data_IF_825425061484
#
_entry.id   IF_825425061484
#
_cell.length_a   1.000
_cell.length_b   1.000
_cell.length_c   1.000
_cell.angle_alpha   90.00
_cell.angle_beta   90.00
_cell.angle_gamma   90.00
#
_symmetry.space_group_name_H-M   'P 1'
#
loop_
_entity.id
_entity.type
_entity.pdbx_description
1 polymer ?
#
# COMPACT_ATOMS: atom_id res chain seq x y z
N UNK A 1 10.89 20.45 -26.44
CA UNK A 1 10.91 19.85 -25.26
C UNK A 1 10.31 18.68 -24.44
N UNK A 2 9.60 17.70 -24.74
CA UNK A 2 8.63 17.30 -24.56
C UNK A 2 8.53 16.76 -22.49
N UNK A 3 7.86 18.04 -22.50
CA UNK A 3 7.60 17.65 -21.11
C UNK A 3 6.80 16.51 -20.71
N UNK A 4 7.81 15.35 -20.03
CA UNK A 4 7.25 14.01 -19.48
C UNK A 4 6.72 14.32 -18.48
N UNK A 5 5.31 14.39 -18.07
CA UNK A 5 4.88 14.63 -16.47
C UNK A 5 5.37 13.84 -15.87
N UNK A 6 5.39 14.75 -14.47
CA UNK A 6 6.76 13.83 -13.66
C UNK A 6 6.29 12.33 -13.06
N UNK A 7 5.52 11.81 -12.76
CA UNK A 7 4.46 10.20 -13.27
C UNK A 7 4.17 9.39 -13.83
N UNK A 8 5.10 10.04 -15.16
CA UNK A 8 5.26 9.43 -16.48
C UNK A 8 4.89 8.10 -16.49
N UNK A 9 6.07 7.09 -15.97
CA UNK A 9 6.78 6.21 -15.31
C UNK A 9 5.52 4.95 -14.68
N UNK A 10 4.87 5.89 -13.77
CA UNK A 10 3.82 5.18 -12.54
C UNK A 10 2.78 5.17 -13.49
N UNK A 11 2.55 6.28 -14.71
CA UNK A 11 1.42 5.85 -15.34
C UNK A 11 1.49 5.03 -16.24
N UNK A 12 2.74 4.94 -16.43
CA UNK A 12 2.62 3.96 -17.85
C UNK A 12 2.61 2.35 -17.08
N UNK A 13 3.44 2.24 -15.95
CA UNK A 13 3.25 0.86 -15.73
C UNK A 13 2.06 0.26 -15.05
N UNK A 14 1.15 1.41 -14.50
CA UNK A 14 -0.22 0.85 -14.72
C UNK A 14 -0.88 1.02 -15.82
N UNK A 15 -0.61 1.26 -16.54
CA UNK A 15 -1.16 1.00 -18.01
C UNK A 15 -1.14 -0.40 -18.22
N UNK A 16 0.17 -0.70 -18.43
CA UNK A 16 0.70 -2.21 -18.55
C UNK A 16 0.43 -3.21 -17.87
N UNK A 17 -0.02 -2.73 -16.33
CA UNK A 17 -0.76 -3.67 -15.37
C UNK A 17 -2.25 -3.97 -15.85
N UNK A 18 -2.93 -2.59 -16.32
CA UNK A 18 -4.54 -2.72 -16.59
C UNK A 18 -4.18 -3.74 -18.39
N UNK A 19 -3.44 -3.45 -19.16
CA UNK A 19 -3.34 -4.19 -20.20
C UNK A 19 -3.21 -6.11 -19.81
N UNK A 20 -3.40 -6.14 -18.72
CA UNK A 20 -2.97 -7.75 -18.63
C UNK A 20 -4.56 -8.06 -18.63
N UNK A 21 -4.67 -9.20 -18.98
CA UNK A 21 -5.80 -10.26 -18.46
C UNK A 21 -5.61 -10.66 -17.07
N UNK A 22 -6.38 -9.90 -16.14
CA UNK A 22 -5.94 -9.96 -14.53
C UNK A 22 -7.70 -10.75 -14.70
N UNK A 23 -7.50 -11.47 -13.68
CA UNK A 23 -8.26 -12.62 -13.19
C UNK A 23 -8.33 -11.99 -11.36
N UNK A 24 -8.61 -11.10 -11.23
CA UNK A 24 -9.48 -9.92 -9.72
C UNK A 24 -10.23 -10.44 -9.25
N UNK A 25 -9.96 -10.91 -7.86
CA UNK A 25 -11.18 -11.00 -7.14
C UNK A 25 -11.17 -9.92 -6.07
N UNK A 26 -12.63 -9.49 -6.02
CA UNK A 26 -12.97 -8.37 -5.20
C UNK A 26 -13.45 -8.95 -3.72
N UNK A 27 -12.75 -9.23 -2.71
CA UNK A 27 -13.05 -10.04 -1.22
C UNK A 27 -13.23 -8.82 -0.07
N UNK A 28 -14.33 -8.99 0.25
CA UNK A 28 -14.50 -7.63 1.50
C UNK A 28 -12.83 -7.98 2.54
N UNK A 29 -12.51 -7.15 2.59
CA UNK A 29 -11.31 -7.17 3.36
C UNK A 29 -11.98 -6.47 5.00
N UNK A 30 -11.33 -7.43 5.63
CA UNK A 30 -11.43 -6.63 7.07
C UNK A 30 -10.73 -5.21 7.60
N UNK A 31 -11.39 -4.43 8.09
CA UNK A 31 -11.17 -3.32 8.72
C UNK A 31 -9.45 -2.97 9.52
N UNK A 32 -9.11 -4.47 9.98
CA UNK A 32 -8.31 -4.05 11.13
C UNK A 32 -6.97 -4.40 9.67
N UNK A 33 -7.14 -4.81 8.73
CA UNK A 33 -6.07 -5.06 7.49
C UNK A 33 -5.84 -3.74 6.97
N UNK A 34 -6.92 -3.45 6.42
CA UNK A 34 -6.73 -1.53 6.52
C UNK A 34 -6.66 -0.68 7.10
N UNK A 35 -6.67 -0.84 8.67
CA UNK A 35 -5.94 -0.34 9.43
C UNK A 35 -4.60 -0.30 9.44
N UNK A 36 -4.34 -1.61 9.41
CA UNK A 36 -2.34 -1.97 9.29
C UNK A 36 -1.92 -1.45 7.66
N UNK A 37 -2.56 -1.44 6.86
CA UNK A 37 -1.81 -0.90 5.35
C UNK A 37 -1.53 0.12 5.43
N UNK A 38 -2.60 1.26 6.06
CA UNK A 38 -2.67 2.61 5.86
C UNK A 38 -1.30 3.09 7.37
N UNK A 39 -0.96 2.46 8.13
CA UNK A 39 -0.25 2.65 9.08
C UNK A 39 1.01 2.52 8.58
N UNK A 40 1.15 1.38 7.65
CA UNK A 40 2.44 1.26 6.99
C UNK A 40 2.87 1.94 6.07
N UNK A 41 1.88 2.82 5.16
CA UNK A 41 1.90 3.67 4.26
C UNK A 41 2.26 5.04 4.79
N UNK A 42 1.48 5.27 5.90
CA UNK A 42 2.45 6.64 6.72
C UNK A 42 3.54 6.49 7.33
N UNK A 43 3.71 5.34 7.67
CA UNK A 43 5.37 4.96 7.93
C UNK A 43 6.26 4.97 6.74
N UNK A 44 5.58 4.68 5.91
CA UNK A 44 7.11 4.58 4.87
C UNK A 44 6.90 6.62 4.32
N UNK A 45 6.09 6.76 4.20
CA UNK A 45 6.24 8.04 3.82
C UNK A 45 7.09 9.20 4.49
N UNK A 46 6.33 8.63 5.79
CA UNK A 46 7.20 9.57 7.20
C UNK A 46 8.97 9.01 6.99
N UNK A 47 9.51 7.81 6.87
CA UNK A 47 10.52 7.67 7.41
C UNK A 47 11.69 7.14 5.89
N UNK A 48 10.76 6.85 4.73
CA UNK A 48 12.19 6.08 3.72
C UNK A 48 11.40 6.49 2.40
N UNK A 49 12.63 6.30 1.52
CA UNK A 49 12.29 6.46 0.23
C UNK A 49 12.54 5.31 -0.92
N UNK A 50 12.10 4.61 -0.36
CA UNK A 50 12.80 2.74 -0.61
C UNK A 50 11.72 1.75 -0.15
N UNK A 51 11.24 0.64 -0.86
CA UNK A 51 10.52 -0.20 -0.40
C UNK A 51 10.96 -1.15 1.07
N UNK A 52 10.50 -1.51 1.72
CA UNK A 52 11.00 -2.28 3.22
C UNK A 52 10.10 -3.73 3.13
N UNK A 53 10.51 -4.78 3.32
CA UNK A 53 10.30 -5.97 3.38
C UNK A 53 10.40 -6.22 5.02
N UNK A 54 9.35 -6.97 5.71
CA UNK A 54 9.31 -7.30 7.43
C UNK A 54 9.64 -8.61 6.90
N UNK A 55 10.29 -9.62 8.08
CA UNK A 55 9.95 -11.22 8.03
C UNK A 55 8.65 -11.43 9.13
N UNK A 56 8.53 -10.49 10.14
CA UNK A 56 7.87 -10.31 11.21
C UNK A 56 6.66 -9.06 11.43
N UNK A 57 5.79 -8.64 11.85
CA UNK A 57 5.24 -7.42 12.12
C UNK A 57 6.02 -6.25 12.76
N UNK A 58 5.91 -5.15 12.22
CA UNK A 58 6.35 -4.29 13.27
C UNK A 58 5.46 -3.88 14.30
N UNK A 59 6.41 -3.82 15.33
CA UNK A 59 5.56 -3.41 16.92
C UNK A 59 4.48 -2.37 16.86
N UNK A 60 4.80 -1.65 16.43
CA UNK A 60 4.02 -0.40 16.18
C UNK A 60 2.57 -0.39 15.43
N UNK A 61 2.51 -1.48 14.63
CA UNK A 61 1.51 -2.19 13.84
C UNK A 61 0.36 -2.52 14.84
N UNK A 62 0.81 -2.85 16.35
CA UNK A 62 -0.24 -4.09 17.36
C UNK A 62 -1.48 -2.50 17.25
N UNK A 63 -0.52 -1.34 18.27
CA UNK A 63 -1.49 -0.90 18.40
C UNK A 63 -2.71 -0.05 17.83
N UNK A 64 -2.83 0.24 16.56
CA UNK A 64 -3.78 0.39 15.66
C UNK A 64 -4.69 -0.60 15.51
N UNK A 65 -4.22 -1.61 15.39
CA UNK A 65 -5.11 -3.27 15.44
C UNK A 65 -5.69 -3.67 16.55
N UNK A 66 -5.05 -3.46 18.02
CA UNK A 66 -5.80 -3.57 19.31
C UNK A 66 -7.00 -2.44 19.20
N UNK A 67 -6.60 -1.30 19.08
CA UNK A 67 -7.66 -0.19 18.88
C UNK A 67 -9.05 -0.40 17.84
N UNK A 68 -8.71 -0.99 16.84
CA UNK A 68 -10.18 -1.29 15.85
C UNK A 68 -10.82 -2.50 16.22
N UNK A 69 -9.83 -3.21 17.01
CA UNK A 69 -10.52 -4.61 17.68
C UNK A 69 -11.93 -4.41 18.64
N UNK A 70 -11.61 -2.70 19.50
CA UNK A 70 -12.58 -2.93 20.27
C UNK A 70 -13.41 -1.73 20.18
N UNK A 71 -14.26 -2.13 18.63
CA UNK A 71 -14.94 -1.05 17.78
C UNK A 71 -15.85 -1.36 17.58
#
# INVERSE_FOLDING_TARGET
MDYLHKHYDVIRRIKRMLAREWVVYVSHIRREINSVAHTLANWGVRNIGSNVFWRSPPDFILLPLERDSVS
#
